data_IF_887157308256
#
_entry.id   IF_887157308256
#
_cell.length_a   1.000
_cell.length_b   1.000
_cell.length_c   1.000
_cell.angle_alpha   90.00
_cell.angle_beta   90.00
_cell.angle_gamma   90.00
#
_symmetry.space_group_name_H-M   'P 1'
#
loop_
_entity.id
_entity.type
_entity.pdbx_description
1 polymer ?
#
# COMPACT_ATOMS: atom_id res chain seq x y z
N UNK A 1 -18.22 3.01 -3.68
CA UNK A 1 -16.44 2.54 -4.09
C UNK A 1 -16.15 2.95 -4.98
N UNK A 2 -14.93 3.52 -5.03
CA UNK A 2 -13.95 4.23 -6.24
C UNK A 2 -12.72 3.11 -6.75
N UNK A 3 -12.49 2.75 -7.60
CA UNK A 3 -11.18 2.20 -8.51
C UNK A 3 -10.51 3.19 -8.82
N UNK A 4 -9.17 3.45 -8.73
CA UNK A 4 -8.19 4.22 -9.53
C UNK A 4 -6.87 2.98 -9.78
N UNK A 5 -6.32 2.92 -10.83
CA UNK A 5 -5.50 2.10 -11.14
C UNK A 5 -4.36 2.64 -11.60
N UNK A 6 -3.39 2.26 -11.71
CA UNK A 6 -1.41 2.61 -12.56
C UNK A 6 -1.99 4.55 -12.12
N UNK A 7 -1.58 4.44 -10.32
CA UNK A 7 -1.00 5.49 -9.81
C UNK A 7 -0.75 5.29 -8.38
N UNK A 8 0.53 5.91 -7.66
CA UNK A 8 1.02 6.00 -6.91
C UNK A 8 0.97 7.05 -5.52
N UNK A 9 0.57 6.68 -4.39
CA UNK A 9 0.90 7.89 -3.73
C UNK A 9 -0.77 8.73 -3.66
N UNK A 10 -2.07 8.11 -4.05
CA UNK A 10 -3.25 8.50 -3.82
C UNK A 10 -3.79 8.40 -2.69
N UNK A 11 -3.77 9.87 -2.00
CA UNK A 11 -4.10 10.19 -0.65
C UNK A 11 -5.47 10.11 -0.60
N UNK A 12 -6.21 10.67 0.26
CA UNK A 12 -7.95 11.22 0.56
C UNK A 12 -8.20 12.52 -0.66
N UNK A 13 -7.10 13.75 -0.11
CA UNK A 13 -7.79 14.46 -0.83
C UNK A 13 -7.99 14.66 -2.39
N UNK A 14 -6.33 13.20 -2.95
CA UNK A 14 -6.75 13.17 -4.16
C UNK A 14 -7.72 12.35 -4.64
N UNK A 15 -8.52 11.01 -3.84
CA UNK A 15 -8.97 10.43 -4.29
C UNK A 15 -10.83 11.25 -4.18
N UNK A 16 -10.82 12.29 -3.56
CA UNK A 16 -11.90 12.69 -3.58
C UNK A 16 -12.13 14.34 -4.95
N UNK A 17 -10.90 14.47 -5.35
CA UNK A 17 -10.65 15.33 -6.94
C UNK A 17 -10.68 14.77 -7.61
N UNK A 18 -10.17 13.20 -7.82
CA UNK A 18 -9.57 12.87 -9.02
C UNK A 18 -10.91 11.94 -9.62
N UNK A 19 -10.91 11.80 -11.05
CA UNK A 19 -11.74 10.84 -11.59
C UNK A 19 -11.48 9.56 -11.60
N UNK A 20 -12.25 8.87 -10.60
CA UNK A 20 -12.38 7.60 -10.52
C UNK A 20 -12.35 6.41 -12.08
N UNK A 21 -11.06 5.47 -12.16
CA UNK A 21 -11.39 4.55 -13.32
C UNK A 21 -12.59 4.13 -13.56
N UNK A 22 -13.24 3.83 -12.60
CA UNK A 22 -14.93 3.17 -12.11
C UNK A 22 -15.25 3.49 -10.88
N UNK A 23 -16.72 3.51 -10.64
CA UNK A 23 -17.02 3.89 -9.15
C UNK A 23 -18.27 2.51 -9.26
N UNK A 24 -18.66 2.05 -8.02
CA UNK A 24 -19.64 1.11 -7.59
C UNK A 24 -20.46 1.37 -6.46
N UNK A 25 -21.61 1.49 -6.75
CA UNK A 25 -22.57 1.17 -5.10
C UNK A 25 -22.39 0.32 -4.90
N UNK A 26 -22.18 0.49 -3.08
CA UNK A 26 -21.75 -1.23 -2.48
C UNK A 26 -23.56 -1.17 -1.91
N UNK A 27 -23.84 -2.77 -1.54
CA UNK A 27 -24.64 -3.31 -1.08
C UNK A 27 -23.77 -4.18 -0.08
N UNK A 28 -24.85 -4.15 1.40
CA UNK A 28 -24.32 -4.91 2.04
C UNK A 28 -23.99 -6.39 2.18
N UNK A 29 -22.86 -6.82 2.47
CA UNK A 29 -22.31 -8.20 2.14
C UNK A 29 -21.57 -9.02 3.42
N UNK A 30 -22.60 -9.06 3.89
CA UNK A 30 -22.50 -10.05 5.19
C UNK A 30 -22.07 -11.83 5.49
N UNK A 31 -22.50 -12.11 4.15
CA UNK A 31 -21.65 -13.72 3.47
C UNK A 31 -20.70 -13.47 2.77
N UNK A 32 -20.24 -12.38 2.36
CA UNK A 32 -19.04 -12.23 1.32
C UNK A 32 -18.93 -13.02 -0.18
N UNK A 33 -20.18 -13.06 -0.93
CA UNK A 33 -20.09 -13.75 -1.87
C UNK A 33 -21.07 -12.77 -3.21
N UNK A 34 -21.20 -11.39 -2.78
CA UNK A 34 -21.08 -10.57 -3.72
C UNK A 34 -19.77 -10.04 -4.82
N UNK A 35 -19.88 -9.57 -5.58
CA UNK A 35 -18.58 -10.11 -6.96
C UNK A 35 -19.69 -8.33 -7.73
N UNK A 36 -18.54 -7.64 -7.68
CA UNK A 36 -18.41 -6.29 -8.77
C UNK A 36 -17.62 -6.63 -9.71
N UNK A 37 -18.11 -6.25 -10.50
CA UNK A 37 -17.57 -6.40 -12.13
C UNK A 37 -16.92 -5.15 -12.35
N UNK A 38 -16.00 -5.56 -13.25
CA UNK A 38 -15.05 -4.26 -13.55
C UNK A 38 -15.37 -4.33 -15.09
N UNK A 39 -15.00 -2.90 -15.58
CA UNK A 39 -15.18 -3.00 -17.27
C UNK A 39 -13.95 -2.97 -17.83
N UNK A 40 -13.75 -4.50 -18.15
CA UNK A 40 -12.52 -5.04 -18.95
C UNK A 40 -11.69 -3.84 -19.53
N UNK A 41 -12.53 -3.17 -20.67
CA UNK A 41 -11.73 -1.59 -21.64
C UNK A 41 -10.99 -0.97 -20.38
N UNK A 42 -11.18 -1.01 -19.38
CA UNK A 42 -10.69 0.43 -18.45
C UNK A 42 -9.44 -0.49 -17.63
N UNK A 43 -9.57 -1.60 -17.26
CA UNK A 43 -9.12 -2.65 -16.12
C UNK A 43 -7.98 -3.21 -16.99
N UNK A 44 -7.30 -3.03 -18.34
CA UNK A 44 -6.46 -3.75 -18.84
C UNK A 44 -4.58 -2.97 -18.39
N UNK A 45 -3.77 -3.98 -18.06
CA UNK A 45 -2.27 -3.57 -17.61
C UNK A 45 -2.06 -3.11 -16.21
N UNK A 46 -2.84 -3.44 -15.30
CA UNK A 46 -3.63 -2.82 -13.86
C UNK A 46 -1.58 -3.46 -13.41
N UNK A 47 -0.94 -2.28 -13.08
CA UNK A 47 0.26 -2.26 -11.72
C UNK A 47 -0.07 -2.46 -10.58
N UNK A 48 -1.02 -0.80 -10.55
CA UNK A 48 -1.23 -0.66 -9.14
C UNK A 48 -3.05 -0.30 -8.83
N UNK A 49 -3.48 -0.67 -8.13
CA UNK A 49 -4.91 -1.12 -7.58
C UNK A 49 -5.01 -0.30 -6.34
N UNK A 50 -5.65 1.41 -6.22
CA UNK A 50 -6.44 1.28 -5.19
C UNK A 50 -7.80 1.87 -5.00
N UNK A 51 -8.06 1.44 -3.98
CA UNK A 51 -9.75 1.36 -3.35
C UNK A 51 -9.99 2.25 -2.60
N UNK A 52 -11.19 3.24 -2.91
CA UNK A 52 -11.48 4.25 -1.68
C UNK A 52 -12.65 3.95 -2.04
N UNK A 53 -13.26 4.00 -0.34
CA UNK A 53 -14.35 3.88 0.22
C UNK A 53 -14.92 4.84 1.11
N UNK A 54 -16.07 5.57 0.71
CA UNK A 54 -15.85 7.05 1.19
C UNK A 54 -16.82 7.01 2.12
N UNK A 55 -17.90 6.22 1.80
CA UNK A 55 -19.02 5.77 3.00
C UNK A 55 -19.32 4.20 3.19
N UNK A 56 -20.51 4.19 4.13
CA UNK A 56 -20.52 2.67 4.44
C UNK A 56 -21.94 2.83 5.04
N UNK A 57 -23.21 1.95 5.63
CA UNK A 57 -24.28 1.32 5.44
C UNK A 57 -24.51 1.78 7.16
N UNK A 58 -24.13 2.88 7.52
CA UNK A 58 -24.85 4.04 8.62
C UNK A 58 -24.33 3.44 9.77
N UNK A 59 -22.94 2.61 9.93
CA UNK A 59 -22.22 2.29 11.08
C UNK A 59 -20.91 3.17 11.69
N UNK A 60 -20.38 3.05 12.47
CA UNK A 60 -19.60 3.95 12.94
C UNK A 60 -17.86 3.71 12.57
N UNK A 61 -18.10 2.82 11.99
CA UNK A 61 -16.63 2.32 10.89
C UNK A 61 -16.57 0.89 10.23
N UNK A 62 -16.59 1.39 8.91
CA UNK A 62 -16.12 0.42 7.39
C UNK A 62 -15.66 -0.85 7.87
N UNK A 63 -15.97 -1.61 8.14
CA UNK A 63 -14.84 -3.13 8.28
C UNK A 63 -15.20 -3.99 7.02
N UNK A 64 -13.63 -4.03 6.63
CA UNK A 64 -13.53 -5.11 5.17
C UNK A 64 -12.74 -6.45 5.53
N UNK A 65 -13.63 -7.11 5.64
CA UNK A 65 -13.13 -8.71 6.21
C UNK A 65 -12.03 -9.54 5.27
N UNK A 66 -12.71 -9.16 3.44
CA UNK A 66 -12.24 -9.95 2.57
C UNK A 66 -11.96 -9.05 1.45
N UNK A 67 -11.33 -8.96 0.67
CA UNK A 67 -10.95 -8.84 -0.76
C UNK A 67 -10.54 -9.83 -1.65
N UNK A 68 -11.39 -9.89 -2.86
CA UNK A 68 -11.11 -11.12 -3.67
C UNK A 68 -10.84 -10.30 -5.21
N UNK A 69 -9.55 -10.21 -5.66
CA UNK A 69 -9.39 -10.08 -7.25
C UNK A 69 -9.51 -11.33 -8.07
N UNK A 70 -10.26 -10.73 -9.29
CA UNK A 70 -10.07 -12.08 -10.36
C UNK A 70 -9.53 -11.14 -11.67
N UNK A 71 -8.88 -11.99 -12.13
CA UNK A 71 -8.61 -11.79 -13.27
C UNK A 71 -7.65 -12.57 -14.16
N UNK A 72 -6.86 -12.42 -15.22
CA UNK A 72 -5.56 -12.77 -15.88
C UNK A 72 -4.49 -12.24 -15.46
N UNK A 73 -3.25 -12.78 -15.18
CA UNK A 73 -1.88 -12.18 -14.49
C UNK A 73 -1.11 -11.85 -16.51
N UNK A 74 -1.10 -11.16 -16.07
CA UNK A 74 0.07 -10.93 -17.11
C UNK A 74 1.40 -10.76 -16.44
N UNK A 75 2.30 -11.24 -17.36
CA UNK A 75 3.94 -11.56 -16.32
C UNK A 75 4.19 -10.46 -16.44
N UNK A 76 4.02 -8.76 -15.47
CA UNK A 76 4.77 -7.52 -15.63
C UNK A 76 5.78 -8.25 -14.69
N UNK A 77 7.19 -8.28 -15.36
CA UNK A 77 8.19 -8.27 -14.64
C UNK A 77 8.74 -6.80 -13.59
N UNK A 78 7.91 -6.46 -12.64
CA UNK A 78 8.84 -5.62 -11.61
C UNK A 78 9.81 -5.82 -11.40
N UNK A 79 10.97 -5.06 -11.91
CA UNK A 79 12.07 -4.77 -11.17
C UNK A 79 11.77 -4.39 -9.48
N UNK A 80 12.00 -5.45 -9.03
CA UNK A 80 12.25 -5.28 -7.91
C UNK A 80 13.65 -4.78 -7.04
N UNK A 81 13.73 -3.90 -7.03
CA UNK A 81 15.24 -3.40 -6.01
C UNK A 81 15.53 -4.59 -5.37
N UNK A 82 15.91 -5.47 -5.54
CA UNK A 82 16.47 -6.57 -5.03
C UNK A 82 17.69 -6.11 -4.13
N UNK A 83 17.69 -4.80 -2.80
CA UNK A 83 18.76 -5.14 -2.32
C UNK A 83 17.85 -4.53 -1.00
N UNK A 84 16.93 -5.42 0.04
CA UNK A 84 16.36 -4.98 1.25
C UNK A 84 17.19 -6.14 2.18
N UNK A 85 18.29 -5.38 2.71
CA UNK A 85 19.09 -6.46 3.98
C UNK A 85 18.55 -5.97 5.35
N UNK A 86 18.00 -7.17 5.66
CA UNK A 86 17.12 -6.85 6.82
C UNK A 86 17.99 -7.29 8.15
N UNK A 87 18.92 -6.35 8.71
CA UNK A 87 19.65 -7.08 9.75
C UNK A 87 19.01 -6.84 11.34
N UNK A 88 18.90 -8.25 12.00
CA UNK A 88 18.05 -8.53 12.95
C UNK A 88 19.22 -7.79 14.39
N UNK A 89 20.10 -7.56 13.95
CA UNK A 89 21.37 -7.25 15.20
C UNK A 89 21.73 -6.10 14.56
N UNK A 90 22.24 -5.02 15.52
CA UNK A 90 22.86 -4.02 15.06
C UNK A 90 24.77 -4.44 15.00
N UNK A 91 24.87 -4.14 13.36
CA UNK A 91 26.37 -4.09 13.26
C UNK A 91 27.00 -3.79 14.70
N UNK A 92 28.17 -4.34 15.79
CA UNK A 92 28.82 -3.70 16.14
C UNK A 92 30.41 -2.59 15.84
N UNK A 93 30.27 -2.84 14.59
CA UNK A 93 31.30 -1.91 14.06
C UNK A 93 31.08 -0.78 14.18
N UNK A 94 29.85 -0.54 13.98
CA UNK A 94 28.66 0.75 13.31
C UNK A 94 28.18 2.02 14.40
N UNK A 95 29.02 1.03 15.83
CA UNK A 95 28.19 2.23 16.95
C UNK A 95 29.96 2.12 17.92
N UNK A 96 30.49 2.68 17.13
CA UNK A 96 31.89 3.41 18.52
C UNK A 96 31.42 4.04 19.90
N UNK A 97 31.22 2.86 20.68
CA UNK A 97 31.05 3.31 22.25
C UNK A 97 32.31 4.12 22.45
N UNK A 98 32.05 5.69 22.46
CA UNK A 98 33.16 6.42 23.41
C UNK A 98 33.60 6.04 24.45
N UNK A 99 34.11 5.29 24.77
CA UNK A 99 34.45 4.47 26.30
C UNK A 99 35.63 3.80 26.37
N UNK A 100 36.82 3.58 25.67
CA UNK A 100 37.86 2.84 25.36
C UNK A 100 39.25 3.84 25.84
N UNK A 101 40.24 4.35 26.63
CA UNK A 101 41.08 4.45 26.88
C UNK A 101 41.38 6.34 26.74
N UNK A 102 41.54 7.16 27.52
CA UNK A 102 42.19 6.70 29.04
C UNK A 102 43.38 7.59 28.85
N UNK A 103 43.10 9.06 29.51
CA UNK A 103 44.34 9.64 30.18
C UNK A 103 45.39 10.43 29.30
N UNK A 104 45.58 12.04 29.48
CA UNK A 104 46.79 13.04 29.25
C UNK A 104 46.65 14.20 29.18
N UNK A 105 46.60 14.72 29.77
CA UNK A 105 46.58 16.48 29.98
C UNK A 105 47.70 17.02 28.35
N UNK A 106 46.96 17.98 27.76
CA UNK A 106 48.02 19.29 27.90
C UNK A 106 48.25 20.31 26.68
N UNK A 107 47.99 21.25 26.66
CA UNK A 107 48.38 22.64 25.71
C UNK A 107 49.23 22.13 24.40
N UNK A 108 48.65 22.89 23.57
CA UNK A 108 49.63 23.79 22.74
C UNK A 108 48.49 24.61 21.99
#
# INVERSE_FOLDING_TARGET
MRAFINREGIDFSDAQGMQPVQEWDLAENLQGILEYQTRYSRFQSVGSLTLHFPENFDADTTQIHYIGLKGEATQLKRDVIATIVYEVMPNPSDHKTKAENGGGLSSV
#
